data_IF_180544116557
#
_entry.id   IF_180544116557
#
_cell.length_a   1.000
_cell.length_b   1.000
_cell.length_c   1.000
_cell.angle_alpha   90.00
_cell.angle_beta   90.00
_cell.angle_gamma   90.00
#
_symmetry.space_group_name_H-M   'P 1'
#
loop_
_entity.id
_entity.type
_entity.pdbx_description
1 polymer ?
#
# COMPACT_ATOMS: atom_id res chain seq x y z
N UNK A 1 -0.72 -30.07 1.41
CA UNK A 1 -0.54 -29.67 0.57
C UNK A 1 -0.39 -28.16 0.14
N UNK A 2 0.55 -27.60 -0.74
CA UNK A 2 0.11 -26.05 -1.10
C UNK A 2 -0.43 -26.30 -2.17
N UNK A 3 -1.58 -25.28 -2.53
CA UNK A 3 -2.74 -25.11 -3.89
C UNK A 3 -2.37 -24.86 -4.65
N UNK A 4 -0.95 -24.60 -4.98
CA UNK A 4 -0.45 -24.01 -6.39
C UNK A 4 -1.52 -23.37 -7.59
N UNK A 5 -2.10 -24.32 -7.92
CA UNK A 5 -3.33 -24.16 -9.41
C UNK A 5 -4.47 -23.02 -8.53
N UNK A 6 -4.74 -23.33 -7.32
CA UNK A 6 -5.74 -22.27 -7.01
C UNK A 6 -5.14 -20.75 -6.91
N UNK A 7 -3.69 -20.61 -6.27
CA UNK A 7 -3.58 -19.27 -5.77
C UNK A 7 -2.63 -19.32 -7.42
N UNK A 8 -2.64 -19.48 -8.64
CA UNK A 8 -2.43 -19.31 -10.21
C UNK A 8 -3.28 -18.73 -10.37
N UNK A 9 -5.07 -19.06 -10.05
CA UNK A 9 -6.10 -18.78 -10.74
C UNK A 9 -6.84 -17.81 -10.39
N UNK A 10 -6.36 -17.69 -8.78
CA UNK A 10 -6.50 -16.12 -7.97
C UNK A 10 -5.59 -15.32 -8.71
N UNK A 11 -4.57 -14.94 -8.66
CA UNK A 11 -3.63 -14.07 -8.52
C UNK A 11 -3.81 -13.76 -10.60
N UNK A 12 -4.17 -14.84 -11.14
CA UNK A 12 -4.86 -14.10 -12.92
C UNK A 12 -5.47 -13.52 -12.72
N UNK A 13 -6.69 -14.60 -12.40
CA UNK A 13 -8.07 -13.02 -12.18
C UNK A 13 -8.35 -11.79 -11.64
N UNK A 14 -7.01 -11.74 -10.62
CA UNK A 14 -6.74 -10.47 -10.49
C UNK A 14 -6.34 -9.34 -11.32
N UNK A 15 -5.43 -10.17 -12.13
CA UNK A 15 -4.46 -9.74 -13.53
C UNK A 15 -5.53 -9.14 -14.78
N UNK A 16 -6.93 -9.85 -14.52
CA UNK A 16 -7.96 -9.33 -15.64
C UNK A 16 -8.68 -7.97 -15.30
N UNK A 17 -8.00 -7.69 -14.43
CA UNK A 17 -8.58 -6.13 -14.32
C UNK A 17 -7.84 -5.02 -14.78
N UNK A 18 -8.43 -4.12 -15.70
CA UNK A 18 -7.85 -3.10 -16.65
C UNK A 18 -7.56 -2.26 -15.98
N UNK A 19 -7.60 -1.84 -14.15
CA UNK A 19 -6.96 -0.63 -14.12
C UNK A 19 -6.90 -1.06 -12.86
N UNK A 20 -6.02 -2.24 -12.71
CA UNK A 20 -5.18 -2.39 -11.73
C UNK A 20 -3.74 -1.46 -11.32
N UNK A 21 -3.97 -0.85 -9.79
CA UNK A 21 -2.68 0.24 -9.99
C UNK A 21 -1.50 -0.64 -9.26
N UNK A 22 -1.72 -1.76 -8.81
CA UNK A 22 -0.63 -2.61 -8.43
C UNK A 22 -0.50 -3.93 -9.25
N UNK A 23 0.09 -3.84 -10.32
CA UNK A 23 -0.27 -5.00 -11.66
C UNK A 23 0.91 -5.44 -11.06
N UNK A 24 2.16 -4.77 -10.77
CA UNK A 24 3.44 -5.51 -10.47
C UNK A 24 3.75 -6.47 -9.38
N UNK A 25 2.93 -6.30 -7.93
CA UNK A 25 3.13 -6.72 -6.89
C UNK A 25 2.09 -7.80 -7.20
N UNK A 26 1.47 -7.71 -7.87
CA UNK A 26 0.26 -9.53 -7.92
C UNK A 26 1.19 -10.37 -9.04
N UNK A 27 1.72 -9.62 -9.91
CA UNK A 27 2.78 -10.52 -10.99
C UNK A 27 4.17 -10.72 -10.01
N UNK A 28 4.93 -10.47 -9.21
CA UNK A 28 5.81 -10.80 -8.01
C UNK A 28 4.92 -11.89 -7.21
N UNK A 29 3.89 -12.05 -6.77
CA UNK A 29 3.27 -12.74 -6.06
C UNK A 29 2.79 -13.70 -7.35
N UNK A 30 3.08 -13.91 -8.12
CA UNK A 30 2.69 -14.80 -8.82
C UNK A 30 3.81 -15.65 -9.48
N UNK A 31 5.32 -14.62 -9.47
CA UNK A 31 6.20 -15.27 -9.86
C UNK A 31 6.88 -16.21 -8.27
N UNK A 32 6.19 -15.80 -7.59
CA UNK A 32 6.88 -16.69 -6.10
C UNK A 32 6.16 -17.65 -6.01
N UNK A 33 4.74 -17.72 -6.47
CA UNK A 33 4.26 -19.07 -6.04
C UNK A 33 5.03 -20.04 -7.75
N UNK A 34 4.94 -19.62 -8.96
CA UNK A 34 6.16 -20.74 -9.61
C UNK A 34 7.19 -20.58 -9.10
N UNK A 35 7.70 -20.15 -8.25
CA UNK A 35 8.97 -20.42 -7.53
C UNK A 35 8.94 -21.53 -6.66
N UNK A 36 8.00 -21.60 -5.67
CA UNK A 36 7.57 -22.47 -4.84
C UNK A 36 7.31 -23.90 -5.67
N UNK A 37 6.70 -24.14 -6.81
CA UNK A 37 6.28 -25.14 -7.65
C UNK A 37 7.59 -25.17 -8.05
N UNK A 38 8.16 -24.84 -8.03
CA UNK A 38 9.35 -24.88 -9.25
C UNK A 38 9.01 -25.07 -10.87
N UNK A 39 8.33 -24.12 -11.03
CA UNK A 39 8.00 -23.29 -13.10
C UNK A 39 9.45 -22.56 -13.23
N UNK A 40 10.69 -22.59 -13.30
CA UNK A 40 11.53 -21.57 -13.44
C UNK A 40 10.89 -20.50 -14.56
N UNK A 41 11.17 -21.63 -16.01
CA UNK A 41 10.71 -20.58 -16.98
C UNK A 41 9.20 -19.42 -16.59
N UNK A 42 7.93 -19.96 -16.67
CA UNK A 42 6.90 -19.08 -15.63
C UNK A 42 6.90 -18.55 -14.86
N UNK A 43 8.07 -18.47 -14.11
CA UNK A 43 8.67 -17.27 -12.81
C UNK A 43 9.50 -16.38 -13.27
N UNK A 44 10.22 -16.63 -13.98
CA UNK A 44 11.54 -15.79 -14.96
C UNK A 44 10.10 -14.75 -15.58
N UNK A 45 9.27 -15.38 -16.76
CA UNK A 45 8.28 -14.62 -17.38
C UNK A 45 7.21 -13.75 -16.62
N UNK A 46 7.14 -14.42 -15.62
CA UNK A 46 6.39 -13.24 -14.62
C UNK A 46 7.16 -12.25 -13.63
N UNK A 47 8.28 -12.56 -13.67
CA UNK A 47 9.24 -11.79 -13.14
C UNK A 47 9.50 -10.53 -13.99
N UNK A 48 9.89 -11.35 -15.13
CA UNK A 48 9.86 -10.10 -16.53
C UNK A 48 8.98 -9.34 -16.47
N UNK A 49 7.37 -9.41 -16.90
CA UNK A 49 6.51 -8.62 -16.59
C UNK A 49 6.31 -7.61 -15.71
N UNK A 50 6.34 -7.78 -14.51
CA UNK A 50 6.50 -7.52 -12.66
C UNK A 50 7.97 -6.30 -13.09
N UNK A 51 8.84 -6.12 -13.76
CA UNK A 51 9.59 -5.91 -13.67
C UNK A 51 9.54 -4.68 -14.84
N UNK A 52 8.78 -4.86 -15.74
CA UNK A 52 8.19 -4.18 -17.04
C UNK A 52 7.16 -3.06 -16.23
N UNK A 53 5.90 -3.47 -15.85
CA UNK A 53 5.11 -2.89 -14.83
C UNK A 53 5.51 -2.10 -13.98
N UNK A 54 6.14 -2.20 -13.36
CA UNK A 54 6.93 -1.28 -12.47
C UNK A 54 7.85 -0.19 -12.81
N UNK A 55 8.59 -0.26 -14.26
CA UNK A 55 8.67 0.80 -15.24
C UNK A 55 8.13 1.53 -15.67
N UNK A 56 6.77 1.19 -15.81
CA UNK A 56 5.46 1.33 -16.69
C UNK A 56 4.89 2.25 -15.52
N UNK A 57 5.16 2.31 -14.20
CA UNK A 57 4.46 2.99 -12.85
C UNK A 57 5.63 4.30 -12.60
N UNK A 58 4.37 5.49 -12.46
CA UNK A 58 5.03 6.81 -12.07
C UNK A 58 5.24 6.58 -10.41
N UNK A 59 6.45 7.02 -9.93
CA UNK A 59 7.15 6.92 -8.73
C UNK A 59 5.72 7.37 -8.11
N UNK A 60 5.86 6.64 -6.65
CA UNK A 60 4.95 7.50 -5.38
C UNK A 60 5.24 8.63 -5.11
N UNK A 61 4.64 9.40 -5.21
CA UNK A 61 4.96 10.93 -4.74
C UNK A 61 5.28 11.25 -3.33
N UNK A 62 6.35 11.72 -2.86
CA UNK A 62 6.58 11.83 -1.47
C UNK A 62 5.73 12.32 -0.89
N UNK A 63 4.87 11.24 0.17
CA UNK A 63 4.21 12.40 1.38
C UNK A 63 4.54 13.57 1.75
N UNK A 64 4.12 14.99 1.19
CA UNK A 64 4.51 16.21 1.52
C UNK A 64 3.27 16.09 2.85
N UNK A 65 4.29 16.75 4.39
CA UNK A 65 3.56 16.63 5.21
C UNK A 65 2.68 18.12 4.68
N UNK A 66 1.25 17.95 4.64
CA UNK A 66 0.83 19.31 4.90
C UNK A 66 0.65 20.32 6.20
N UNK A 67 1.91 20.92 6.35
CA UNK A 67 1.58 22.33 7.30
C UNK A 67 0.67 22.57 7.18
N UNK A 68 -0.11 22.73 8.87
CA UNK A 68 -1.75 23.17 9.42
C UNK A 68 -1.66 24.76 8.83
N UNK A 69 -3.09 24.83 9.04
CA UNK A 69 -3.90 26.11 8.85
C UNK A 69 -3.14 26.52 10.49
N UNK A 70 -2.81 28.33 10.73
CA UNK A 70 -2.80 28.25 11.87
C UNK A 70 -4.06 28.72 12.70
N UNK A 71 -4.41 29.25 14.12
CA UNK A 71 -5.12 28.49 15.12
C UNK A 71 -6.30 28.43 15.44
N UNK A 72 -6.88 27.03 15.12
CA UNK A 72 -7.89 26.61 15.89
C UNK A 72 -8.06 25.24 15.92
N UNK A 73 -8.07 24.30 17.54
CA UNK A 73 -7.97 23.01 17.56
C UNK A 73 -8.42 22.41 16.60
N UNK A 74 -7.16 21.58 16.17
CA UNK A 74 -6.97 20.44 15.22
C UNK A 74 -8.25 19.61 15.52
N UNK A 75 -8.98 19.16 13.66
CA UNK A 75 -10.37 18.30 14.10
C UNK A 75 -9.50 16.98 14.71
N UNK A 76 -10.79 16.30 15.16
CA UNK A 76 -10.22 14.89 15.92
C UNK A 76 -9.42 14.01 14.94
N UNK A 77 -9.57 13.90 13.55
CA UNK A 77 -8.63 12.78 12.48
C UNK A 77 -7.52 13.67 12.07
N UNK A 78 -7.22 15.03 12.07
CA UNK A 78 -5.91 15.97 11.47
C UNK A 78 -4.97 15.11 12.54
N UNK A 79 -3.64 15.58 11.75
CA UNK A 79 -2.40 15.17 12.36
C UNK A 79 -2.38 16.32 13.85
N UNK A 80 -2.08 16.15 15.07
CA UNK A 80 -1.72 16.34 15.91
C UNK A 80 -0.47 18.29 15.86
N UNK A 81 -1.48 18.97 16.94
CA UNK A 81 -1.00 20.27 16.71
C UNK A 81 0.55 20.32 17.74
N UNK A 82 1.21 19.40 18.44
CA UNK A 82 2.50 18.77 18.81
C UNK A 82 3.48 18.33 17.79
N UNK A 83 3.57 18.24 16.46
CA UNK A 83 4.27 17.86 15.29
C UNK A 83 4.51 16.12 15.58
N UNK A 84 4.01 15.47 16.49
CA UNK A 84 3.85 13.98 16.33
C UNK A 84 3.73 12.94 15.35
N UNK A 85 3.34 13.69 14.23
CA UNK A 85 2.61 12.72 13.14
C UNK A 85 1.51 11.94 13.30
N UNK A 86 0.67 12.09 14.96
CA UNK A 86 0.10 11.35 15.41
C UNK A 86 -1.38 11.87 14.83
N UNK A 87 -2.66 11.30 15.08
CA UNK A 87 -3.79 11.98 14.88
C UNK A 87 -4.52 12.84 16.07
N UNK A 88 -4.79 13.99 16.12
CA UNK A 88 -5.15 14.46 17.47
C UNK A 88 -5.92 13.87 18.02
N UNK A 89 -7.31 13.16 17.66
CA UNK A 89 -7.91 12.22 18.81
C UNK A 89 -6.74 11.46 19.49
N UNK A 90 -5.50 11.11 19.05
CA UNK A 90 -4.82 9.96 20.23
C UNK A 90 -3.70 10.27 20.28
N UNK A 91 -3.92 11.65 20.36
CA UNK A 91 -2.33 12.54 21.22
C UNK A 91 -2.94 13.45 21.95
N UNK A 92 -2.96 14.86 22.11
CA UNK A 92 -3.78 15.96 23.06
C UNK A 92 -4.93 16.44 23.01
N UNK A 93 -6.20 15.69 22.11
CA UNK A 93 -7.53 15.96 22.32
C UNK A 93 -7.86 15.45 23.91
N UNK A 94 -7.62 14.70 24.58
CA UNK A 94 -8.03 14.28 26.10
C UNK A 94 -7.07 15.37 26.86
N UNK A 95 -6.27 15.80 26.84
CA UNK A 95 -5.53 16.85 27.69
C UNK A 95 -6.28 18.74 27.28
N UNK A 96 -6.66 18.41 26.00
CA UNK A 96 -7.33 19.50 25.44
C UNK A 96 -9.12 19.83 25.88
N UNK A 97 -9.21 18.73 25.95
CA UNK A 97 -11.01 18.27 26.60
C UNK A 97 -10.84 18.36 27.81
N UNK A 98 -9.72 17.89 29.20
CA UNK A 98 -10.01 18.26 30.28
C UNK A 98 -9.29 20.16 30.60
N UNK A 99 -9.05 20.46 29.71
CA UNK A 99 -8.66 21.86 30.13
C UNK A 99 -9.40 22.97 29.80
N UNK A 100 -10.37 22.69 29.14
CA UNK A 100 -11.93 23.40 28.52
C UNK A 100 -12.94 23.31 29.86
N UNK A 101 -12.83 22.02 30.50
CA UNK A 101 -14.19 21.81 31.56
C UNK A 101 -13.33 22.32 32.53
#
# INVERSE_FOLDING_TARGET
>A
EADYPRAEAILRRALERPNLEHRDVVLERLASVYREWGKPDEQAAAAAEAQAARLGRPAPAKPTVRQGPPPGKPGRNEPCWCGSGRKYKHCHMHADRLAES
#
